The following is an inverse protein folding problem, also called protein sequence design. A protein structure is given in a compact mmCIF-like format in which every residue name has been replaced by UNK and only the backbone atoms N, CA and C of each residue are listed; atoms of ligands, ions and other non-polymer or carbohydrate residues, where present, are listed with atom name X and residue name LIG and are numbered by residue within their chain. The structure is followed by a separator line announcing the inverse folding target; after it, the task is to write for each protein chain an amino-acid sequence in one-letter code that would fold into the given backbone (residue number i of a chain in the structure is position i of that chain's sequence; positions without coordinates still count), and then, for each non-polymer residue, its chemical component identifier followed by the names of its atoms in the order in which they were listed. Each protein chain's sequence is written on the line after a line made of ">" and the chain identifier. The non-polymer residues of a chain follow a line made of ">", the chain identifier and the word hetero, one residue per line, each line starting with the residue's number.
data_IF_335328089623
#
_entry.id   IF_335328089623
#
_cell.length_a   1.000
_cell.length_b   1.000
_cell.length_c   1.000
_cell.angle_alpha   90.00
_cell.angle_beta   90.00
_cell.angle_gamma   90.00
#
_symmetry.space_group_name_H-M   'P 1'
#
loop_
_entity.id
_entity.type
_entity.pdbx_description
1 polymer ?
#
# COMPACT_ATOMS: atom_id res chain seq x y z
N UNK A 1 -15.03 13.03 -16.24
CA UNK A 1 -14.09 12.29 -15.96
C UNK A 1 -12.71 13.21 -16.42
N UNK A 2 -10.93 12.81 -16.02
CA UNK A 2 -10.05 13.44 -15.94
C UNK A 2 -10.07 12.64 -17.04
N UNK A 3 -9.48 13.39 -18.66
CA UNK A 3 -9.07 12.85 -19.98
C UNK A 3 -7.93 13.05 -19.61
N UNK A 4 -6.84 11.96 -19.57
CA UNK A 4 -5.78 11.96 -18.86
C UNK A 4 -4.95 12.77 -19.79
N UNK A 5 -4.51 12.36 -21.19
CA UNK A 5 -4.11 13.45 -22.49
C UNK A 5 -5.14 13.56 -23.09
N UNK A 6 -4.67 15.44 -24.05
CA UNK A 6 -5.31 15.49 -25.10
C UNK A 6 -5.34 14.14 -25.66
N UNK A 7 -6.41 14.04 -26.59
CA UNK A 7 -6.93 12.72 -27.76
C UNK A 7 -6.01 13.45 -28.85
N UNK A 8 -5.28 14.15 -29.31
CA UNK A 8 -4.18 15.23 -30.30
C UNK A 8 -3.23 14.66 -30.05
N UNK A 9 -2.52 14.09 -28.83
CA UNK A 9 -1.28 14.41 -28.08
C UNK A 9 -1.43 12.57 -27.91
N UNK A 10 -2.26 11.33 -28.08
CA UNK A 10 -2.82 10.51 -27.29
C UNK A 10 -1.74 9.27 -27.94
N UNK A 11 -0.85 8.56 -27.36
CA UNK A 11 -0.47 6.92 -28.47
C UNK A 11 -1.77 6.73 -29.06
N UNK A 12 -1.32 5.92 -29.95
CA UNK A 12 -1.96 4.67 -30.43
C UNK A 12 -1.60 4.02 -29.64
N UNK A 13 -2.77 2.71 -30.12
CA UNK A 13 -2.46 1.29 -28.44
C UNK A 13 -1.27 0.78 -29.08
N UNK A 14 -1.11 0.64 -30.19
CA UNK A 14 0.48 -0.14 -30.43
C UNK A 14 1.71 0.63 -29.61
N UNK A 15 1.89 2.14 -29.92
CA UNK A 15 2.62 2.82 -29.13
C UNK A 15 2.84 2.71 -27.93
N UNK A 16 1.80 2.60 -27.06
CA UNK A 16 1.66 2.76 -25.72
C UNK A 16 1.86 1.51 -25.15
N UNK A 17 1.62 0.38 -25.98
CA UNK A 17 1.94 -1.18 -25.61
C UNK A 17 3.36 -1.33 -25.52
N UNK A 18 4.05 -0.81 -26.51
CA UNK A 18 5.48 -0.77 -27.09
C UNK A 18 5.84 -0.33 -25.73
N UNK A 19 5.86 1.10 -25.18
CA UNK A 19 6.25 1.63 -24.24
C UNK A 19 6.00 1.02 -22.53
N UNK A 20 5.30 0.16 -22.66
CA UNK A 20 5.24 -0.74 -21.56
C UNK A 20 6.38 -1.73 -21.70
N UNK A 21 7.43 -1.87 -20.22
CA UNK A 21 7.96 -2.59 -20.05
C UNK A 21 7.33 -4.05 -19.88
N UNK A 22 7.93 -5.11 -20.13
CA UNK A 22 8.06 -6.36 -19.30
C UNK A 22 7.07 -7.68 -20.18
N UNK A 23 6.83 -7.10 -21.46
CA UNK A 23 6.16 -8.64 -22.43
C UNK A 23 4.82 -8.78 -21.65
N UNK A 24 4.03 -8.09 -21.36
CA UNK A 24 2.95 -8.85 -20.56
C UNK A 24 1.67 -9.30 -21.68
N UNK A 25 1.71 -8.59 -22.70
CA UNK A 25 0.57 -8.70 -24.17
C UNK A 25 1.43 -9.86 -24.71
N UNK A 26 -0.04 -10.83 -25.14
CA UNK A 26 0.50 -11.79 -25.54
C UNK A 26 0.16 -11.55 -27.13
N UNK A 27 -1.17 -11.47 -27.41
CA UNK A 27 -1.41 -10.52 -28.65
C UNK A 27 -2.32 -9.57 -28.50
N UNK A 28 -2.50 -8.66 -29.77
CA UNK A 28 -3.36 -8.07 -29.94
C UNK A 28 -4.73 -8.49 -31.07
N UNK A 29 -5.89 -8.12 -30.88
CA UNK A 29 -6.80 -8.55 -31.70
C UNK A 29 -7.64 -7.12 -32.09
N UNK A 30 -7.59 -6.83 -33.09
CA UNK A 30 -7.84 -5.58 -33.64
C UNK A 30 -9.64 -5.30 -33.48
N UNK A 31 -10.13 -4.45 -33.63
CA UNK A 31 -11.49 -4.27 -33.67
C UNK A 31 -11.99 -3.66 -35.21
N UNK A 32 -13.15 -3.28 -34.85
CA UNK A 32 -13.41 -2.97 -36.54
C UNK A 32 -13.02 -1.46 -36.86
N UNK A 33 -13.13 -1.14 -38.29
CA UNK A 33 -12.28 0.10 -38.68
C UNK A 33 -11.54 1.00 -37.86
N UNK A 34 -12.78 1.97 -37.62
CA UNK A 34 -12.10 3.32 -36.70
C UNK A 34 -11.16 2.82 -35.35
N UNK A 35 -11.59 1.28 -35.00
CA UNK A 35 -10.84 1.05 -33.52
C UNK A 35 -9.63 0.05 -34.07
N UNK A 36 -9.40 -0.22 -35.07
CA UNK A 36 -7.98 -0.26 -35.51
C UNK A 36 -6.83 0.31 -35.14
N UNK A 37 -6.01 0.01 -33.99
CA UNK A 37 -4.53 0.62 -33.56
C UNK A 37 -5.21 2.22 -32.97
N UNK A 38 -6.37 2.12 -32.34
CA UNK A 38 -7.23 3.50 -31.76
C UNK A 38 -5.53 4.31 -31.20
N UNK A 39 -6.11 6.01 -31.12
CA UNK A 39 -5.46 6.95 -30.14
C UNK A 39 -5.81 6.67 -28.66
N UNK A 40 -5.02 6.35 -27.42
CA UNK A 40 -5.36 6.23 -26.81
C UNK A 40 -5.29 7.11 -25.24
N UNK A 41 -6.16 8.29 -24.95
CA UNK A 41 -5.90 9.46 -24.44
C UNK A 41 -6.55 8.99 -22.81
N UNK A 42 -6.71 8.08 -22.56
CA UNK A 42 -6.91 7.47 -21.34
C UNK A 42 -7.33 6.45 -20.83
N UNK A 43 -7.89 6.16 -19.35
CA UNK A 43 -7.94 4.53 -19.00
C UNK A 43 -9.61 4.55 -18.09
N UNK A 44 -10.92 3.83 -18.64
CA UNK A 44 -11.95 3.97 -18.33
C UNK A 44 -12.34 2.82 -17.45
N UNK A 45 -12.93 2.36 -16.67
CA UNK A 45 -13.73 1.42 -16.21
C UNK A 45 -14.76 1.17 -17.35
N UNK A 46 -14.73 -0.19 -17.71
CA UNK A 46 -15.82 -0.92 -18.93
C UNK A 46 -17.14 0.01 -19.00
N UNK A 47 -18.07 0.14 -17.81
CA UNK A 47 -19.28 0.85 -17.75
C UNK A 47 -19.61 2.59 -18.07
N UNK A 48 -18.23 2.98 -17.97
CA UNK A 48 -17.93 4.94 -17.95
C UNK A 48 -16.70 4.92 -19.02
N UNK A 49 -16.27 3.87 -19.80
CA UNK A 49 -15.29 4.51 -20.73
C UNK A 49 -15.63 4.70 -21.74
N UNK A 50 -14.85 6.22 -22.47
CA UNK A 50 -15.17 6.61 -23.71
C UNK A 50 -14.39 6.28 -24.66
N UNK A 51 -14.72 6.89 -26.33
CA UNK A 51 -13.79 6.38 -27.68
C UNK A 51 -12.42 6.34 -27.21
N UNK A 52 -11.88 6.73 -26.56
CA UNK A 52 -10.40 7.41 -26.75
C UNK A 52 -9.50 6.82 -25.65
N UNK A 53 -10.55 5.57 -24.84
CA UNK A 53 -10.10 5.20 -23.26
C UNK A 53 -9.85 3.73 -23.25
N UNK A 54 -9.02 3.05 -22.79
CA UNK A 54 -8.67 2.11 -22.99
C UNK A 54 -9.35 1.23 -21.45
N UNK A 55 -9.94 0.01 -21.58
CA UNK A 55 -10.38 -0.62 -20.35
C UNK A 55 -9.61 -2.04 -19.69
N UNK A 56 -10.25 -2.19 -18.85
CA UNK A 56 -9.73 -3.62 -18.55
C UNK A 56 -10.60 -5.11 -17.63
N UNK A 57 -10.85 -6.27 -18.32
CA UNK A 57 -11.14 -7.32 -17.53
C UNK A 57 -11.03 -8.12 -16.97
N UNK A 58 -11.05 -8.31 -15.68
CA UNK A 58 -10.80 -9.60 -14.61
C UNK A 58 -11.37 -10.94 -14.16
N UNK A 59 -12.75 -10.57 -14.71
CA UNK A 59 -13.60 -11.51 -14.15
C UNK A 59 -14.83 -11.73 -14.54
N UNK A 60 -15.26 -12.98 -15.17
CA UNK A 60 -16.22 -13.41 -16.08
C UNK A 60 -17.82 -12.68 -15.56
N UNK A 61 -18.17 -11.91 -14.71
CA UNK A 61 -19.17 -11.56 -14.45
C UNK A 61 -19.50 -10.41 -14.55
N UNK A 62 -18.38 -9.83 -15.56
CA UNK A 62 -18.31 -8.42 -16.04
C UNK A 62 -18.68 -8.16 -17.64
N UNK A 63 -18.79 -9.65 -18.22
CA UNK A 63 -18.60 -9.72 -19.64
C UNK A 63 -20.02 -9.47 -20.17
N UNK A 64 -20.82 -9.08 -19.55
CA UNK A 64 -22.58 -8.15 -19.62
C UNK A 64 -22.16 -6.61 -19.87
N UNK A 65 -21.27 -6.54 -19.31
CA UNK A 65 -20.65 -4.75 -19.45
C UNK A 65 -19.78 -4.45 -21.10
N UNK A 66 -19.72 -5.48 -21.81
CA UNK A 66 -18.48 -5.61 -22.47
C UNK A 66 -19.48 -5.09 -24.02
N UNK A 67 -20.68 -5.52 -24.09
CA UNK A 67 -21.98 -5.17 -25.12
C UNK A 67 -22.27 -3.45 -25.46
N UNK A 68 -21.99 -2.97 -23.49
CA UNK A 68 -22.37 -1.29 -24.00
C UNK A 68 -21.55 -0.76 -23.50
N UNK A 69 -20.20 -1.24 -23.61
CA UNK A 69 -18.84 0.05 -23.51
C UNK A 69 -18.51 0.24 -24.60
N UNK A 70 -17.72 1.68 -24.39
CA UNK A 70 -17.33 2.54 -25.49
C UNK A 70 -16.36 2.78 -25.45
N UNK A 71 -15.74 1.57 -24.49
CA UNK A 71 -13.86 1.79 -24.62
C UNK A 71 -13.64 1.47 -25.96
N UNK A 72 -12.50 2.04 -26.73
CA UNK A 72 -11.75 1.86 -27.65
C UNK A 72 -11.02 0.41 -28.05
N UNK A 73 -10.39 0.34 -26.67
CA UNK A 73 -9.56 -1.06 -26.69
C UNK A 73 -9.79 -1.31 -24.80
N UNK A 74 -9.85 -3.01 -24.94
CA UNK A 74 -10.36 -3.64 -23.43
C UNK A 74 -8.99 -4.86 -23.27
N UNK A 75 -8.82 -4.71 -22.46
CA UNK A 75 -7.12 -5.72 -22.20
C UNK A 75 -7.92 -7.12 -21.40
N UNK A 76 -8.11 -7.90 -21.95
CA UNK A 76 -8.47 -9.54 -21.36
C UNK A 76 -7.85 -10.66 -21.37
N UNK A 77 -8.50 -11.27 -20.65
CA UNK A 77 -7.91 -12.57 -20.28
C UNK A 77 -7.90 -13.57 -21.72
N UNK A 78 -7.00 -14.60 -22.04
CA UNK A 78 -7.05 -15.68 -22.69
C UNK A 78 -8.45 -16.41 -23.32
N UNK A 79 -8.72 -16.92 -21.88
CA UNK A 79 -10.42 -17.57 -21.82
C UNK A 79 -11.61 -16.39 -22.49
N UNK A 80 -11.00 -15.47 -21.92
CA UNK A 80 -12.18 -14.02 -22.07
C UNK A 80 -12.06 -14.21 -23.44
N UNK A 81 -11.07 -13.71 -24.49
CA UNK A 81 -10.69 -13.79 -25.76
C UNK A 81 -11.49 -14.95 -26.68
N UNK A 82 -11.32 -16.29 -26.11
CA UNK A 82 -11.93 -17.40 -26.60
C UNK A 82 -13.77 -17.34 -27.07
N UNK A 83 -13.53 -16.93 -25.74
CA UNK A 83 -15.47 -16.74 -25.86
C UNK A 83 -15.71 -15.76 -26.65
N UNK A 84 -15.55 -14.38 -26.73
CA UNK A 84 -15.42 -13.48 -27.52
C UNK A 84 -15.02 -13.67 -28.99
N UNK A 85 -14.33 -14.20 -29.52
CA UNK A 85 -14.14 -14.78 -30.74
C UNK A 85 -14.99 -15.92 -31.28
N UNK A 86 -15.58 -16.48 -30.29
CA UNK A 86 -16.38 -17.69 -30.90
C UNK A 86 -18.04 -16.99 -31.11
N UNK A 87 -18.11 -15.71 -30.29
CA UNK A 87 -19.35 -15.28 -30.53
C UNK A 87 -19.75 -14.75 -32.14
N UNK A 88 -21.00 -14.74 -32.48
CA UNK A 88 -21.26 -14.50 -34.27
C UNK A 88 -21.65 -12.84 -33.93
N UNK A 89 -21.70 -12.28 -32.94
CA UNK A 89 -21.61 -10.55 -33.26
C UNK A 89 -20.36 -9.96 -33.36
N UNK A 90 -20.13 -8.97 -34.05
CA UNK A 90 -18.95 -8.37 -34.59
C UNK A 90 -18.49 -7.45 -33.21
N UNK A 91 -17.75 -7.78 -32.98
CA UNK A 91 -16.97 -6.93 -31.54
C UNK A 91 -16.34 -5.46 -32.16
N UNK A 92 -16.50 -4.73 -31.34
CA UNK A 92 -16.27 -3.15 -31.95
C UNK A 92 -14.60 -2.91 -31.62
N UNK A 93 -14.33 -3.16 -30.37
CA UNK A 93 -13.10 -2.16 -29.91
C UNK A 93 -12.29 -3.40 -29.96
N UNK A 94 -10.75 -3.05 -30.05
CA UNK A 94 -9.56 -3.70 -30.21
C UNK A 94 -9.62 -4.63 -28.80
N UNK A 95 -9.03 -5.83 -28.79
CA UNK A 95 -8.36 -6.74 -27.59
C UNK A 95 -7.37 -6.76 -27.06
N UNK A 96 -6.87 -6.59 -26.30
CA UNK A 96 -5.26 -6.80 -25.91
C UNK A 96 -4.93 -7.95 -24.81
N UNK A 97 -4.80 -8.82 -25.41
CA UNK A 97 -5.22 -10.33 -24.58
C UNK A 97 -3.56 -10.51 -23.30
N UNK A 98 -4.22 -10.69 -22.47
CA UNK A 98 -3.13 -10.79 -21.49
C UNK A 98 -3.10 -11.55 -20.04
N UNK A 99 -1.73 -12.49 -19.35
CA UNK A 99 -2.40 -13.16 -18.45
C UNK A 99 -2.55 -12.67 -17.43
N UNK A 100 -2.53 -11.40 -17.54
CA UNK A 100 -2.51 -10.30 -16.15
C UNK A 100 -2.74 -9.28 -16.49
N UNK A 101 -4.84 -9.22 -16.75
CA UNK A 101 -4.86 -7.99 -17.05
C UNK A 101 -5.08 -6.54 -16.07
N UNK A 102 -4.65 -7.21 -14.84
CA UNK A 102 -4.63 -6.07 -13.38
C UNK A 102 -3.10 -5.77 -13.57
N UNK A 103 -2.27 -6.31 -13.93
CA UNK A 103 -1.18 -5.47 -13.81
C UNK A 103 -0.72 -5.02 -15.18
N UNK A 104 -1.39 -5.28 -16.16
CA UNK A 104 -0.96 -4.81 -17.14
C UNK A 104 -1.88 -3.27 -17.14
N UNK A 105 -2.74 -2.95 -16.62
CA UNK A 105 -4.06 -2.13 -16.12
C UNK A 105 -2.74 -0.87 -15.54
N UNK A 106 -2.47 -1.39 -14.20
CA UNK A 106 -1.48 -0.78 -13.51
C UNK A 106 -0.19 -0.17 -13.89
N UNK A 107 0.40 -0.99 -15.21
CA UNK A 107 1.49 -0.36 -15.78
C UNK A 107 0.88 1.05 -16.72
N UNK A 108 -0.37 0.31 -17.38
CA UNK A 108 -0.71 1.80 -18.57
C UNK A 108 -1.37 2.98 -16.94
N UNK A 109 -1.87 2.91 -16.26
CA UNK A 109 -1.81 3.94 -15.25
C UNK A 109 -0.72 4.85 -15.11
N UNK A 110 0.44 4.15 -14.60
CA UNK A 110 1.30 4.40 -14.22
C UNK A 110 2.81 5.34 -15.61
N UNK A 111 2.76 4.88 -16.94
CA UNK A 111 2.68 5.16 -17.79
C UNK A 111 1.79 6.98 -18.00
N UNK A 112 0.64 6.70 -17.82
CA UNK A 112 0.11 8.02 -18.13
C UNK A 112 0.13 8.89 -16.83
N UNK A 113 0.33 8.65 -15.33
CA UNK A 113 0.81 9.59 -14.65
C UNK A 113 2.25 9.75 -14.74
N UNK A 114 2.87 9.28 -15.03
CA UNK A 114 4.33 9.71 -16.19
C UNK A 114 4.08 10.86 -17.19
N UNK A 115 2.88 10.51 -17.73
CA UNK A 115 3.51 11.40 -19.30
C UNK A 115 2.59 12.30 -19.12
N UNK A 116 1.74 12.49 -17.86
CA UNK A 116 0.55 13.61 -17.22
C UNK A 116 1.74 14.72 -16.39
N UNK A 117 3.02 14.41 -16.19
CA UNK A 117 4.14 15.13 -15.04
C UNK A 117 4.23 16.36 -16.09
N UNK A 118 4.30 17.76 -15.61
CA UNK A 118 4.93 18.74 -16.38
C UNK A 118 6.44 18.45 -16.47
N UNK A 119 6.90 19.51 -17.07
CA UNK A 119 8.40 19.01 -17.00
C UNK A 119 8.97 20.20 -16.01
N UNK A 120 9.53 19.30 -14.92
CA UNK A 120 9.45 19.79 -13.50
C UNK A 120 10.81 20.68 -13.59
N UNK A 121 10.47 21.91 -13.14
CA UNK A 121 11.63 22.67 -12.56
C UNK A 121 12.03 22.27 -11.87
N UNK A 122 13.56 21.73 -12.00
CA UNK A 122 14.47 21.01 -11.06
C UNK A 122 14.83 22.55 -9.96
N UNK A 123 14.25 22.76 -8.91
CA UNK A 123 14.48 23.88 -7.87
C UNK A 123 14.35 23.63 -6.37
N UNK A 124 15.20 24.16 -5.65
CA UNK A 124 14.58 24.26 -4.16
C UNK A 124 14.11 25.52 -4.23
N UNK A 125 12.55 25.51 -4.00
CA UNK A 125 12.04 26.49 -3.24
C UNK A 125 12.25 28.12 -2.84
N UNK A 126 12.45 29.28 -2.88
CA UNK A 126 13.54 30.42 -1.86
C UNK A 126 12.56 30.05 -0.64
N UNK A 127 11.40 29.44 -0.05
CA UNK A 127 10.66 29.76 0.86
C UNK A 127 11.31 28.40 1.65
N UNK A 128 11.74 27.57 1.25
CA UNK A 128 12.81 26.17 1.93
C UNK A 128 13.79 26.99 2.61
N UNK A 129 13.70 26.11 3.83
CA UNK A 129 15.20 26.46 4.93
C UNK A 129 16.09 25.10 4.73
N UNK A 130 16.82 25.06 4.13
CA UNK A 130 17.88 24.40 3.76
C UNK A 130 19.47 24.65 4.89
N UNK A 131 19.57 23.15 6.05
CA UNK A 131 20.70 23.76 6.70
C UNK A 131 21.77 23.18 5.81
N UNK A 132 23.05 24.43 5.62
CA UNK A 132 24.03 24.55 4.97
C UNK A 132 25.26 23.25 4.74
N UNK A 133 25.06 22.47 6.26
CA UNK A 133 25.55 21.46 5.92
C UNK A 133 25.08 20.03 5.34
N UNK A 134 23.42 20.55 5.07
CA UNK A 134 22.96 19.36 3.98
C UNK A 134 23.53 18.85 2.65
N UNK A 135 23.82 17.68 2.45
CA UNK A 135 23.73 17.35 0.77
C UNK A 135 22.78 17.11 -0.22
N UNK A 136 22.34 18.23 -1.00
CA UNK A 136 21.43 18.17 -1.58
C UNK A 136 21.80 17.84 -3.34
N UNK A 137 21.55 17.13 -3.99
CA UNK A 137 22.05 16.37 -5.64
C UNK A 137 21.37 17.34 -6.42
N UNK A 138 21.79 17.63 -7.71
CA UNK A 138 21.35 18.71 -7.97
C UNK A 138 20.06 18.39 -9.10
N UNK A 139 19.58 17.41 -9.21
CA UNK A 139 18.48 16.87 -9.79
C UNK A 139 17.13 16.68 -8.65
N UNK A 140 17.65 17.38 -7.17
CA UNK A 140 16.31 17.21 -6.36
C UNK A 140 15.43 18.17 -6.44
N UNK A 141 13.95 17.99 -6.23
CA UNK A 141 13.13 19.58 -5.96
C UNK A 141 12.56 19.48 -4.46
N UNK A 142 12.67 20.41 -4.22
CA UNK A 142 12.26 21.07 -2.52
C UNK A 142 11.18 21.91 -2.54
N UNK A 143 9.91 21.41 -2.35
CA UNK A 143 8.65 22.82 -2.48
C UNK A 143 8.77 23.45 -1.33
N UNK A 144 8.00 24.77 -1.33
CA UNK A 144 7.74 26.11 -0.33
C UNK A 144 7.56 25.15 0.89
N UNK A 145 8.23 26.02 1.72
CA UNK A 145 8.17 26.01 3.34
C UNK A 145 8.81 24.33 3.67
N UNK A 146 9.33 23.42 3.16
CA UNK A 146 10.20 22.56 3.58
C UNK A 146 11.32 22.99 4.39
N UNK A 147 11.48 22.61 5.52
CA UNK A 147 12.91 22.04 6.16
C UNK A 147 13.71 21.69 6.03
N UNK A 148 14.81 21.31 6.07
CA UNK A 148 15.74 20.58 5.89
C UNK A 148 17.52 20.35 7.01
N UNK A 149 17.04 19.61 8.04
CA UNK A 149 17.90 19.92 8.79
C UNK A 149 19.51 19.63 8.57
N UNK A 150 20.37 19.80 9.15
CA UNK A 150 21.86 19.40 9.01
C UNK A 150 22.45 17.93 8.81
N UNK A 151 23.06 17.94 8.15
CA UNK A 151 23.92 16.36 7.65
C UNK A 151 23.02 15.82 6.99
N UNK A 152 22.02 16.05 6.28
CA UNK A 152 21.24 15.75 5.48
C UNK A 152 21.63 15.30 4.19
N UNK A 153 21.30 14.07 3.83
CA UNK A 153 21.94 13.33 2.70
C UNK A 153 20.27 13.59 1.58
N UNK A 154 20.23 14.05 0.76
CA UNK A 154 19.21 13.50 -0.47
C UNK A 154 19.83 13.55 -2.09
N UNK A 155 19.35 12.25 -2.26
CA UNK A 155 20.33 11.70 -3.63
C UNK A 155 18.84 12.18 -4.71
N UNK A 156 19.78 12.20 -5.72
CA UNK A 156 19.48 11.90 -7.02
C UNK A 156 18.10 12.14 -6.95
N UNK A 157 17.03 12.68 -8.02
CA UNK A 157 15.71 12.76 -8.55
C UNK A 157 15.15 12.68 -7.65
N UNK A 158 14.78 12.65 -6.02
CA UNK A 158 13.71 12.66 -4.83
C UNK A 158 13.42 14.06 -5.19
N UNK A 159 11.92 14.32 -4.50
CA UNK A 159 11.12 15.18 -4.37
C UNK A 159 10.81 15.32 -3.00
N UNK A 160 10.80 16.85 -2.48
CA UNK A 160 10.36 16.85 -1.14
C UNK A 160 9.01 17.46 -1.27
N UNK A 161 8.22 17.51 -0.62
CA UNK A 161 6.50 18.12 -1.00
C UNK A 161 6.89 19.23 -0.10
N UNK A 162 5.85 20.23 -0.11
CA UNK A 162 5.80 21.92 0.19
C UNK A 162 5.67 21.29 1.93
N UNK A 163 5.97 22.32 3.03
CA UNK A 163 5.97 21.69 4.30
C UNK A 163 6.61 20.93 4.77
N UNK A 164 7.28 19.81 4.14
CA UNK A 164 8.22 18.69 5.16
C UNK A 164 8.94 18.91 5.55
N UNK A 165 8.87 18.64 6.96
CA UNK A 165 9.84 18.95 8.11
C UNK A 165 11.13 17.65 8.08
N UNK A 166 12.29 17.90 8.15
CA UNK A 166 13.18 16.67 7.88
C UNK A 166 14.12 17.11 8.72
N UNK A 167 14.47 15.95 10.09
CA UNK A 167 15.44 16.16 11.03
C UNK A 167 17.23 16.25 10.36
N UNK A 168 17.53 16.19 11.71
CA UNK A 168 19.06 15.74 11.69
C UNK A 168 19.67 14.55 11.03
N UNK A 169 20.99 14.34 9.80
CA UNK A 169 21.21 13.16 9.86
C UNK A 169 20.44 12.32 9.23
N UNK A 170 19.19 12.81 8.29
CA UNK A 170 18.55 12.01 7.42
C UNK A 170 18.96 11.79 6.18
N UNK A 171 18.55 10.53 5.31
CA UNK A 171 19.65 10.28 4.48
C UNK A 171 17.85 9.76 3.54
N UNK A 172 17.57 10.25 2.66
CA UNK A 172 16.74 10.23 1.50
C UNK A 172 17.45 9.31 -0.12
N UNK A 173 16.61 8.55 -0.40
CA UNK A 173 17.44 7.83 -1.76
C UNK A 173 17.00 8.03 -2.75
N UNK A 174 17.57 7.86 -4.36
CA UNK A 174 17.23 8.36 -5.08
C UNK A 174 15.85 8.01 -5.59
N UNK A 175 14.95 9.03 -6.56
CA UNK A 175 13.92 8.89 -6.81
C UNK A 175 12.87 8.90 -6.33
N UNK A 176 12.93 8.85 -4.25
CA UNK A 176 12.08 8.60 -3.96
C UNK A 176 10.88 10.05 -3.75
N UNK A 177 9.51 9.95 -3.34
CA UNK A 177 8.91 11.26 -3.53
C UNK A 177 8.52 11.23 -2.08
N UNK A 178 7.95 12.51 -1.76
CA UNK A 178 7.30 13.11 0.02
C UNK A 178 6.52 13.77 -0.60
N UNK A 179 5.45 13.36 -0.24
CA UNK A 179 4.15 14.31 -0.35
C UNK A 179 3.91 15.38 0.80
N UNK A 180 3.51 16.25 0.26
CA UNK A 180 3.40 17.84 1.43
C UNK A 180 2.94 16.96 3.26
N UNK A 181 3.40 17.90 4.10
CA UNK A 181 3.85 17.79 5.17
C UNK A 181 4.40 16.41 5.91
N UNK A 182 5.30 15.31 5.16
CA UNK A 182 5.98 14.58 5.72
C UNK A 182 6.33 15.01 6.89
N UNK A 183 6.72 14.37 8.08
CA UNK A 183 7.53 14.67 9.12
C UNK A 183 8.33 13.50 9.45
N UNK A 184 10.01 13.71 9.40
CA UNK A 184 11.17 12.72 9.28
C UNK A 184 11.65 13.63 10.57
N UNK A 185 12.30 12.28 11.46
CA UNK A 185 13.06 12.63 12.71
C UNK A 185 14.50 11.90 12.13
N UNK A 186 15.13 12.82 12.96
CA UNK A 186 16.53 12.51 13.15
C UNK A 186 17.93 11.21 12.87
N UNK A 187 17.98 10.67 12.31
CA UNK A 187 18.89 9.73 11.33
C UNK A 187 18.33 8.76 10.95
N UNK A 188 16.80 8.87 10.23
CA UNK A 188 16.02 7.79 9.97
C UNK A 188 16.70 7.83 8.08
N UNK A 189 16.73 6.63 7.47
CA UNK A 189 17.16 6.40 5.99
C UNK A 189 16.10 5.60 5.71
N UNK A 190 16.02 6.37 4.22
CA UNK A 190 14.80 5.65 3.70
C UNK A 190 15.91 5.44 1.86
N UNK A 191 15.29 4.19 1.79
CA UNK A 191 15.98 4.03 0.09
C UNK A 191 15.91 4.30 -0.72
N UNK A 192 15.70 3.83 -2.18
CA UNK A 192 15.16 4.70 -3.41
C UNK A 192 13.60 4.13 -3.82
N UNK A 193 13.35 5.07 -4.79
CA UNK A 193 11.80 5.10 -5.11
C UNK A 193 10.69 4.82 -3.94
N UNK A 194 10.83 5.65 -2.89
CA UNK A 194 9.82 5.54 -1.48
C UNK A 194 8.57 6.82 -2.40
N UNK A 195 7.90 6.03 -1.93
CA UNK A 195 6.62 7.17 -1.80
C UNK A 195 6.08 7.50 -0.36
N UNK A 196 6.12 8.30 0.29
CA UNK A 196 5.88 9.13 1.47
C UNK A 196 4.35 10.10 1.18
N UNK A 197 3.11 9.42 1.97
CA UNK A 197 2.41 10.41 1.80
C UNK A 197 2.07 11.22 2.51
N UNK A 198 1.06 11.99 2.26
CA UNK A 198 1.19 13.48 3.33
C UNK A 198 0.80 12.96 4.90
N UNK A 199 1.23 13.79 5.79
CA UNK A 199 0.46 13.68 6.69
C UNK A 199 1.92 12.70 8.04
N UNK A 200 2.57 11.69 6.65
CA UNK A 200 3.11 10.54 7.67
C UNK A 200 4.30 10.93 8.66
N UNK A 201 4.46 10.37 10.08
CA UNK A 201 5.64 10.34 10.96
C UNK A 201 6.28 9.21 10.69
N UNK A 202 7.61 9.49 10.48
CA UNK A 202 8.56 8.50 10.52
C UNK A 202 9.78 8.55 11.39
N UNK A 203 9.95 7.99 12.37
CA UNK A 203 11.36 7.99 13.29
C UNK A 203 11.07 9.09 14.68
N UNK A 204 9.44 9.21 15.27
CA UNK A 204 8.93 9.37 16.38
C UNK A 204 9.60 8.48 17.57
N UNK A 205 9.55 8.70 18.55
CA UNK A 205 9.88 7.79 19.97
C UNK A 205 8.90 6.57 20.18
N UNK A 206 8.88 5.94 20.34
CA UNK A 206 7.89 4.56 20.40
C UNK A 206 7.38 4.89 22.17
N UNK A 207 6.26 4.55 22.49
CA UNK A 207 5.87 4.32 23.63
C UNK A 207 7.21 3.50 24.76
N UNK A 208 7.82 4.21 25.35
CA UNK A 208 8.87 3.76 26.17
C UNK A 208 8.74 4.31 27.48
N UNK A 209 8.46 3.68 28.66
CA UNK A 209 8.25 4.22 29.68
C UNK A 209 8.62 2.98 30.64
N UNK A 210 9.03 3.40 31.88
CA UNK A 210 8.76 2.37 33.58
C UNK A 210 8.52 2.97 34.71
N UNK A 211 8.13 2.52 34.97
CA UNK A 211 7.11 2.69 36.22
C UNK A 211 8.12 3.53 37.45
N UNK A 212 7.83 4.38 37.53
CA UNK A 212 8.90 5.14 38.77
C UNK A 212 8.22 5.60 39.79
N UNK A 213 8.52 4.84 40.46
CA UNK A 213 7.96 4.67 42.48
C UNK A 213 8.94 6.05 42.79
N UNK A 214 9.82 6.59 42.73
CA UNK A 214 10.60 7.89 43.30
C UNK A 214 9.59 8.62 43.29
N UNK A 215 8.97 8.92 41.97
CA UNK A 215 8.11 10.07 41.74
C UNK A 215 6.98 10.67 42.38
N UNK A 216 5.87 9.53 42.02
CA UNK A 216 4.71 9.56 42.52
C UNK A 216 3.75 8.36 42.51
N UNK A 217 3.03 7.61 43.63
CA UNK A 217 2.18 6.53 42.98
C UNK A 217 1.72 6.61 41.75
N UNK A 218 2.01 5.51 40.43
CA UNK A 218 1.73 5.41 39.19
C UNK A 218 2.56 6.44 38.37
N UNK A 219 3.03 7.46 38.51
CA UNK A 219 4.06 8.11 37.81
C UNK A 219 5.25 6.99 36.84
N UNK A 220 5.48 7.91 35.50
CA UNK A 220 6.39 6.87 35.11
C UNK A 220 7.30 7.54 34.33
N UNK A 221 8.54 7.25 34.64
CA UNK A 221 10.09 7.76 33.95
C UNK A 221 10.02 7.38 32.26
N UNK A 222 10.49 8.40 31.42
CA UNK A 222 10.77 8.37 29.93
C UNK A 222 11.56 7.39 29.73
N UNK A 223 11.63 6.59 28.59
CA UNK A 223 12.63 5.36 28.26
C UNK A 223 13.28 6.39 26.99
N UNK A 224 14.60 6.91 27.06
CA UNK A 224 14.49 7.39 25.44
C UNK A 224 14.37 6.65 23.86
N UNK A 225 14.02 6.58 23.38
CA UNK A 225 14.23 5.75 22.01
C UNK A 225 15.88 6.25 21.04
N UNK A 226 16.55 5.45 21.48
CA UNK A 226 18.22 6.03 20.78
C UNK A 226 18.41 4.92 19.79
N UNK A 227 17.56 3.53 19.33
CA UNK A 227 17.77 3.73 17.76
C UNK A 227 17.06 4.72 17.13
N UNK A 228 17.05 3.69 15.24
CA UNK A 228 16.50 4.77 14.67
C UNK A 228 15.69 4.12 13.39
N UNK A 229 15.02 4.56 12.13
CA UNK A 229 14.16 3.53 11.47
C UNK A 229 14.79 3.94 9.76
N UNK A 230 14.91 2.53 9.78
CA UNK A 230 15.22 2.14 8.10
C UNK A 230 14.58 1.70 7.35
N UNK A 231 14.15 2.06 6.36
CA UNK A 231 12.94 2.04 5.27
C UNK A 231 14.07 1.73 4.08
N UNK A 232 13.42 0.70 3.57
CA UNK A 232 13.75 -0.57 1.98
C UNK A 232 13.62 0.52 1.10
N UNK A 233 13.64 -0.10 -0.39
CA UNK A 233 13.62 0.39 -1.66
C UNK A 233 11.84 0.35 -1.97
N UNK A 234 11.45 0.69 -2.88
CA UNK A 234 10.02 0.86 -3.13
C UNK A 234 8.99 0.58 -2.53
N UNK A 235 9.06 1.30 -1.06
CA UNK A 235 8.04 1.21 -0.02
C UNK A 235 7.30 2.43 -0.53
N UNK A 236 6.10 1.83 0.36
CA UNK A 236 5.34 2.95 -0.04
C UNK A 236 4.44 3.36 1.31
N UNK A 237 4.10 4.61 1.62
CA UNK A 237 4.05 4.70 3.32
C UNK A 237 2.73 5.35 3.03
N UNK A 238 1.31 5.24 3.27
CA UNK A 238 0.32 6.06 3.29
C UNK A 238 0.01 7.06 3.98
N UNK A 239 -1.10 7.70 3.97
CA UNK A 239 -0.98 9.48 4.25
C UNK A 239 -1.65 8.85 6.34
N UNK A 240 -1.27 9.41 6.93
CA UNK A 240 -1.17 10.05 8.52
C UNK A 240 -0.43 8.65 9.34
N UNK A 241 0.09 7.89 8.46
CA UNK A 241 0.44 6.84 9.04
C UNK A 241 2.07 6.84 9.76
N UNK A 242 1.80 6.02 11.25
CA UNK A 242 3.25 6.42 12.07
C UNK A 242 3.95 5.19 11.98
N UNK A 243 5.22 5.63 12.09
CA UNK A 243 6.40 4.42 12.14
C UNK A 243 7.52 4.99 13.04
N UNK A 244 7.59 4.07 14.52
CA UNK A 244 7.99 4.46 15.25
C UNK A 244 9.56 4.21 15.36
N UNK A 245 10.82 5.08 15.77
CA UNK A 245 12.11 4.30 15.89
C UNK A 245 12.17 3.18 16.99
N UNK A 246 13.26 2.57 16.90
CA UNK A 246 13.75 1.32 17.57
C UNK A 246 14.38 1.98 19.47
N UNK A 247 13.70 1.78 20.20
CA UNK A 247 14.59 1.72 21.33
C UNK A 247 15.80 1.65 21.71
N UNK A 248 16.73 0.69 21.32
CA UNK A 248 18.23 0.70 21.44
C UNK A 248 19.05 0.14 19.73
N UNK A 249 18.04 -0.92 19.43
CA UNK A 249 17.81 -1.66 17.89
C UNK A 249 16.90 -0.18 16.67
N UNK A 250 17.48 -1.10 15.66
CA UNK A 250 16.43 -0.33 15.13
C UNK A 250 15.19 -0.89 14.44
N UNK A 251 13.84 0.19 14.00
CA UNK A 251 12.53 -0.60 13.52
C UNK A 251 13.16 -0.68 12.20
N UNK A 252 12.77 -1.65 11.51
CA UNK A 252 12.66 -1.99 9.81
C UNK A 252 11.55 -2.36 8.73
N UNK A 253 11.63 -1.33 8.03
CA UNK A 253 10.67 -1.89 6.84
C UNK A 253 11.29 -2.31 5.94
N UNK A 254 11.38 -3.65 4.95
CA UNK A 254 11.85 -4.14 4.24
C UNK A 254 11.88 -3.55 3.18
N UNK A 255 12.16 -3.86 1.56
CA UNK A 255 11.90 -3.62 0.36
C UNK A 255 10.97 -3.93 0.16
N UNK A 256 10.13 -3.06 -0.76
CA UNK A 256 8.76 -3.46 -1.27
C UNK A 256 7.50 -3.48 0.04
N UNK A 257 7.94 -3.29 0.79
CA UNK A 257 6.31 -2.80 2.18
C UNK A 257 5.70 -1.58 1.37
N UNK A 258 4.55 -2.06 1.62
CA UNK A 258 3.15 -1.20 1.52
C UNK A 258 2.11 -1.16 2.46
N UNK A 259 2.18 0.08 3.17
CA UNK A 259 1.44 0.52 4.24
C UNK A 259 0.53 1.31 3.68
N UNK A 260 -0.41 1.19 4.00
CA UNK A 260 -2.21 1.73 3.72
C UNK A 260 -2.00 3.05 4.85
N UNK A 261 -3.15 3.73 4.78
CA UNK A 261 -3.38 5.12 5.41
C UNK A 261 -3.65 4.41 7.13
N UNK A 262 -3.47 5.67 7.70
CA UNK A 262 -3.58 5.81 9.01
C UNK A 262 -3.06 4.21 9.61
N UNK A 263 -1.99 3.67 9.63
CA UNK A 263 -0.93 2.64 9.99
C UNK A 263 0.19 3.17 11.35
N UNK A 264 -0.46 2.11 12.66
CA UNK A 264 0.62 2.49 13.54
C UNK A 264 1.68 1.23 13.84
N UNK A 265 2.90 1.48 13.32
CA UNK A 265 4.24 0.41 13.80
C UNK A 265 5.03 1.35 14.71
N UNK A 266 4.55 0.42 15.66
CA UNK A 266 5.43 0.46 17.08
C UNK A 266 6.83 0.07 16.93
N UNK A 267 7.70 0.59 17.80
CA UNK A 267 8.96 0.37 18.33
C UNK A 267 9.89 -0.78 17.95
N UNK A 268 11.17 -0.95 17.38
CA UNK A 268 11.85 -2.52 16.92
C UNK A 268 11.03 -2.98 15.89
N UNK A 269 9.90 -2.87 15.71
CA UNK A 269 9.29 -3.82 14.50
C UNK A 269 10.68 -4.39 13.26
N UNK A 270 9.81 -5.49 12.75
CA UNK A 270 10.95 -5.56 11.37
C UNK A 270 9.23 -6.31 10.40
N UNK A 271 9.52 -5.60 9.30
CA UNK A 271 8.09 -5.87 8.23
C UNK A 271 9.18 -6.38 7.24
N UNK A 272 8.81 -7.46 6.75
CA UNK A 272 9.53 -8.58 5.83
C UNK A 272 9.26 -8.00 4.05
N UNK A 273 9.89 -7.62 3.57
CA UNK A 273 10.00 -7.47 2.16
C UNK A 273 8.39 -7.92 1.21
N UNK A 274 8.69 -6.91 0.47
CA UNK A 274 6.53 -7.36 -0.21
C UNK A 274 5.55 -7.30 0.69
N UNK A 275 5.91 -6.98 2.15
CA UNK A 275 4.83 -7.37 2.95
C UNK A 275 3.58 -5.96 2.61
N UNK A 276 2.70 -5.89 2.81
CA UNK A 276 1.33 -5.06 2.94
C UNK A 276 0.58 -5.02 3.28
N UNK A 277 -0.10 -4.41 4.02
CA UNK A 277 -0.42 -3.72 4.72
C UNK A 277 -1.97 -2.87 5.00
N UNK A 278 -3.24 -3.48 4.80
CA UNK A 278 -4.64 -2.27 4.62
C UNK A 278 -4.72 -1.17 5.42
N UNK A 279 -5.42 -0.37 5.24
CA UNK A 279 -5.87 1.03 6.29
C UNK A 279 -5.87 0.51 7.71
N UNK A 280 -5.49 1.63 8.88
CA UNK A 280 -5.80 1.51 10.09
C UNK A 280 -5.45 0.07 10.86
N UNK A 281 -4.06 -1.03 10.22
CA UNK A 281 -3.70 -1.60 10.81
C UNK A 281 -2.38 -1.00 12.31
N UNK A 282 -2.64 -1.93 12.84
CA UNK A 282 -2.06 -1.60 14.65
C UNK A 282 -0.84 -2.67 14.45
N UNK A 283 0.40 -2.41 14.89
CA UNK A 283 1.48 -3.17 14.98
C UNK A 283 2.41 -3.02 16.24
N UNK A 284 2.17 -3.55 17.38
CA UNK A 284 2.60 -3.46 18.48
C UNK A 284 3.75 -3.42 18.64
N UNK A 285 4.98 -2.76 19.57
CA UNK A 285 6.37 -3.00 19.51
C UNK A 285 7.47 -4.38 19.17
N UNK A 286 8.08 -4.50 18.87
CA UNK A 286 9.11 -5.26 18.80
C UNK A 286 8.30 -6.85 18.44
N UNK A 287 7.66 -6.81 17.51
CA UNK A 287 6.93 -7.60 17.15
C UNK A 287 7.78 -8.01 15.29
N UNK A 288 7.99 -8.98 14.75
CA UNK A 288 8.54 -9.18 13.21
C UNK A 288 7.44 -9.67 12.55
N UNK A 289 7.31 -9.36 11.22
CA UNK A 289 5.77 -9.73 10.25
C UNK A 289 7.22 -10.63 9.00
N UNK A 290 7.16 -11.08 8.58
CA UNK A 290 7.85 -12.02 7.37
C UNK A 290 7.72 -11.54 6.32
N UNK A 291 8.07 -12.04 5.42
CA UNK A 291 8.08 -11.59 3.58
C UNK A 291 6.50 -12.30 3.18
N UNK A 292 6.07 -11.23 2.33
CA UNK A 292 4.97 -11.59 1.36
C UNK A 292 3.57 -11.54 2.25
N UNK A 293 3.32 -11.10 3.51
CA UNK A 293 2.16 -11.21 4.30
C UNK A 293 1.52 -9.84 3.34
N UNK A 294 0.16 -10.33 3.94
CA UNK A 294 -0.81 -9.58 3.82
C UNK A 294 -1.90 -9.11 5.27
N UNK A 295 -1.57 -8.10 5.43
CA UNK A 295 -2.69 -7.81 6.65
C UNK A 295 -3.66 -6.95 6.24
N UNK A 296 -4.94 -7.45 7.01
CA UNK A 296 -6.15 -6.95 6.03
C UNK A 296 -6.70 -6.02 7.24
N UNK A 297 -7.55 -4.49 6.69
CA UNK A 297 -7.68 -3.23 7.86
C UNK A 297 -8.25 -3.22 9.00
N UNK A 298 -7.66 -2.75 9.71
CA UNK A 298 -7.86 -2.52 11.01
C UNK A 298 -7.43 -3.90 11.91
N UNK A 299 -6.64 -4.66 11.23
CA UNK A 299 -6.13 -5.72 12.31
C UNK A 299 -4.91 -5.13 13.64
N UNK A 300 -5.20 -5.45 14.87
CA UNK A 300 -4.19 -5.59 16.00
C UNK A 300 -3.46 -6.38 15.63
N UNK A 301 -1.77 -6.43 15.55
CA UNK A 301 -1.16 -7.46 16.02
C UNK A 301 -0.29 -6.76 17.59
N UNK A 302 -0.28 -7.89 18.17
CA UNK A 302 0.09 -7.58 19.74
C UNK A 302 1.76 -7.89 19.45
N UNK A 303 2.66 -7.39 20.60
CA UNK A 303 3.82 -6.88 20.84
C UNK A 303 4.51 -8.28 20.67
N UNK A 304 5.88 -8.09 20.90
CA UNK A 304 6.89 -9.20 20.73
C UNK A 304 6.27 -10.62 19.99
N UNK A 305 5.42 -10.36 19.06
CA UNK A 305 5.22 -11.52 18.40
C UNK A 305 6.36 -11.72 17.13
N UNK A 306 6.04 -12.65 16.58
CA UNK A 306 7.08 -13.60 15.36
C UNK A 306 5.50 -13.97 14.10
N UNK A 307 5.36 -13.41 12.97
CA UNK A 307 4.78 -13.66 11.72
C UNK A 307 5.48 -13.90 10.93
N UNK A 308 5.52 -15.36 11.02
CA UNK A 308 6.02 -16.08 9.76
C UNK A 308 5.84 -15.23 8.03
N UNK A 309 6.83 -16.03 6.74
CA UNK A 309 6.03 -15.33 5.32
C UNK A 309 4.97 -16.35 5.08
N UNK A 310 4.39 -15.26 4.07
CA UNK A 310 3.22 -15.49 3.01
C UNK A 310 1.86 -15.99 4.14
N UNK A 311 1.85 -15.03 5.18
CA UNK A 311 1.39 -14.94 6.21
C UNK A 311 -0.27 -14.37 5.44
N UNK A 312 -1.49 -14.43 5.63
CA UNK A 312 -2.67 -13.52 4.93
C UNK A 312 -3.54 -13.37 6.31
N UNK A 313 -3.47 -12.27 7.36
CA UNK A 313 -4.06 -11.90 7.98
C UNK A 313 -6.07 -10.90 7.73
N UNK A 314 -7.06 -12.07 8.11
CA UNK A 314 -8.11 -11.02 7.31
C UNK A 314 -8.75 -10.07 8.27
N UNK A 315 -9.35 -8.72 7.58
CA UNK A 315 -9.41 -7.37 8.53
C UNK A 315 -10.09 -7.68 9.44
N UNK A 316 -9.88 -6.94 10.44
CA UNK A 316 -10.61 -6.94 12.00
C UNK A 316 -10.26 -7.86 12.80
N UNK A 317 -9.03 -8.36 12.48
CA UNK A 317 -8.52 -9.70 13.25
C UNK A 317 -7.40 -9.21 14.24
N UNK A 318 -7.80 -9.49 15.52
CA UNK A 318 -6.68 -9.61 16.65
C UNK A 318 -5.92 -10.62 17.28
N UNK A 319 -4.37 -10.27 16.36
CA UNK A 319 -3.46 -11.36 16.46
C UNK A 319 -2.56 -11.53 17.63
N UNK A 320 -2.94 -12.24 19.03
CA UNK A 320 -2.04 -12.56 19.70
C UNK A 320 -1.32 -13.52 20.99
N UNK A 321 -1.03 -14.18 19.32
CA UNK A 321 0.08 -15.27 19.42
C UNK A 321 0.94 -15.64 18.27
N UNK A 322 1.93 -16.09 18.61
CA UNK A 322 2.72 -16.58 17.11
C UNK A 322 2.14 -17.36 16.04
N UNK A 323 2.47 -17.06 14.57
CA UNK A 323 1.76 -17.48 13.21
C UNK A 323 3.15 -17.94 12.57
N UNK A 324 3.61 -18.86 12.42
CA UNK A 324 4.66 -19.73 11.88
C UNK A 324 4.55 -20.70 10.60
N UNK A 325 2.78 -20.69 10.25
CA UNK A 325 2.72 -21.23 9.35
C UNK A 325 2.33 -20.20 8.06
N UNK A 326 2.88 -20.35 6.85
CA UNK A 326 1.91 -20.21 5.61
C UNK A 326 0.21 -20.09 5.75
N UNK A 327 -0.73 -19.36 5.39
CA UNK A 327 -2.11 -19.78 5.61
C UNK A 327 -2.84 -18.37 5.67
N UNK A 328 -4.12 -18.47 6.06
CA UNK A 328 -5.35 -17.36 5.82
C UNK A 328 -5.80 -17.54 7.34
N UNK A 329 -5.99 -16.64 7.95
CA UNK A 329 -5.96 -16.43 9.46
C UNK A 329 -6.95 -15.44 9.84
N UNK A 330 -8.26 -15.75 10.63
CA UNK A 330 -9.32 -14.88 10.63
C UNK A 330 -9.71 -14.68 11.99
N UNK A 331 -9.85 -13.89 12.65
CA UNK A 331 -10.07 -13.71 14.10
C UNK A 331 -11.32 -12.44 14.45
N UNK A 332 -12.45 -12.27 13.67
CA UNK A 332 -13.34 -11.75 14.13
C UNK A 332 -14.89 -12.65 14.29
N UNK A 333 -15.72 -11.77 14.94
CA UNK A 333 -16.98 -12.64 15.36
C UNK A 333 -17.79 -12.57 14.10
N UNK A 334 -18.16 -13.75 13.66
CA UNK A 334 -19.36 -13.21 12.65
C UNK A 334 -19.95 -11.99 12.80
N UNK A 335 -20.58 -11.51 11.91
CA UNK A 335 -21.50 -10.06 11.85
C UNK A 335 -22.88 -10.61 11.48
N UNK A 336 -23.85 -10.18 12.39
CA UNK A 336 -25.19 -10.98 11.90
C UNK A 336 -25.99 -9.48 12.43
N UNK A 337 -27.13 -9.45 12.32
CA UNK A 337 -28.42 -9.04 12.61
C UNK A 337 -28.50 -8.83 13.88
N UNK A 338 -28.35 -7.52 14.77
CA UNK A 338 -28.00 -7.24 16.43
C UNK A 338 -28.75 -8.04 17.54
N UNK A 339 -30.35 -8.37 16.98
CA UNK A 339 -30.57 -9.52 18.00
C UNK A 339 -30.32 -11.05 17.89
N UNK A 340 -29.85 -11.03 16.91
CA UNK A 340 -29.37 -12.81 16.46
C UNK A 340 -27.49 -12.70 17.36
N UNK A 341 -27.42 -11.05 17.25
CA UNK A 341 -25.60 -11.12 17.58
C UNK A 341 -25.81 -10.97 19.37
N UNK A 342 -26.97 -10.07 19.94
CA UNK A 342 -27.37 -10.47 21.59
C UNK A 342 -26.87 -11.64 22.09
N UNK A 343 -28.30 -12.93 21.41
CA UNK A 343 -28.23 -13.85 21.75
C UNK A 343 -26.76 -14.97 21.98
N UNK A 344 -26.45 -14.95 20.31
CA UNK A 344 -25.06 -15.41 20.24
C UNK A 344 -23.57 -14.85 21.54
N UNK A 345 -23.49 -13.57 21.37
CA UNK A 345 -22.87 -13.18 22.60
C UNK A 345 -22.84 -13.62 24.20
N UNK A 346 -24.31 -13.90 24.37
CA UNK A 346 -25.15 -14.39 25.56
C UNK A 346 -24.52 -15.59 25.85
N UNK A 347 -24.71 -16.46 24.75
CA UNK A 347 -24.10 -17.92 24.82
C UNK A 347 -23.10 -18.16 25.08
N UNK A 348 -21.48 -17.23 24.14
CA UNK A 348 -19.96 -17.32 24.40
C UNK A 348 -19.92 -16.83 25.81
N UNK A 349 -20.65 -16.32 26.65
CA UNK A 349 -20.18 -15.70 28.10
C UNK A 349 -20.21 -16.75 28.70
N UNK A 350 -21.45 -17.77 28.54
CA UNK A 350 -21.78 -18.85 28.96
C UNK A 350 -20.65 -20.71 28.28
N UNK A 351 -19.91 -20.21 27.80
CA UNK A 351 -18.87 -21.24 26.94
C UNK A 351 -18.65 -22.58 28.34
N UNK A 352 -17.54 -21.70 29.07
CA UNK A 352 -16.76 -22.44 29.92
C UNK A 352 -18.10 -23.46 30.95
N UNK A 353 -19.44 -22.90 31.61
CA UNK A 353 -20.47 -23.30 31.90
C UNK A 353 -21.26 -24.76 31.16
N UNK A 354 -21.54 -24.42 29.75
CA UNK A 354 -21.52 -25.29 28.92
C UNK A 354 -20.75 -26.12 28.72
N UNK A 355 -19.60 -26.12 28.65
CA UNK A 355 -18.56 -27.10 28.51
C UNK A 355 -17.90 -27.84 29.81
N UNK A 356 -18.52 -27.57 31.48
CA UNK A 356 -18.83 -27.95 32.01
C UNK A 356 -20.07 -29.32 32.41
N UNK A 357 -20.99 -28.76 31.98
CA UNK A 357 -22.26 -29.49 31.73
C UNK A 357 -22.16 -30.48 30.78
N UNK A 358 -21.67 -30.05 29.70
CA UNK A 358 -21.29 -31.51 28.66
C UNK A 358 -20.68 -32.65 29.08
N UNK A 359 -19.14 -32.01 29.97
CA UNK A 359 -18.36 -33.37 30.18
C UNK A 359 -19.20 -33.66 31.30
N UNK A 360 -20.24 -33.28 32.11
CA UNK A 360 -20.81 -34.11 32.92
C UNK A 360 -21.64 -34.86 32.39
N UNK A 361 -22.30 -34.61 31.27
CA UNK A 361 -23.45 -35.68 30.59
C UNK A 361 -22.92 -37.03 29.73
N UNK A 362 -21.57 -36.64 29.34
CA UNK A 362 -20.57 -37.45 28.75
C UNK A 362 -20.43 -38.46 30.02
N UNK A 363 -20.27 -38.20 31.22
CA UNK A 363 -19.76 -39.09 32.10
C UNK A 363 -20.52 -40.06 32.70
N UNK A 364 -21.83 -39.22 32.30
CA UNK A 364 -22.99 -40.27 33.18
C UNK A 364 -23.75 -41.11 31.55
N UNK A 365 -23.58 -40.97 30.51
CA UNK A 365 -24.09 -41.52 29.03
C UNK A 365 -22.74 -42.93 29.53
N UNK A 366 -21.65 -42.91 30.08
CA UNK A 366 -20.42 -43.81 29.85
C UNK A 366 -21.09 -44.77 31.31
N UNK A 367 -21.24 -44.86 32.46
CA UNK A 367 -21.81 -45.09 33.29
C UNK A 367 -23.05 -46.06 33.20
#
# INVERSE_FOLDING_TARGET
>A
MPVLLNPDRAPSLSELLKAIPGGLVIKVVEGLDDWKNPGISGIGSLGSAGPNEISFIVHPKYLGQLASTQACAVIVLPEIEEQLSSSAEPIKFSRVVCKHPYLLYARIAQWFDWAKEPARDLCIHETAVVDPSATIARSVTIGPYAVIGPGCKINEMAQIGSGCVIGANVEIGASSLLHPRVTIYDGVKIGMRAIIHSGAVLGADGFGFAPDPTLAKGAWGKIPQLGSLVIGNDVEIGANTTVDRGALENTILEDGVKLDNQIMIGHNCRIGSHTAMAACVGVAGSTTIGSRCTIGGASMISGHLIIGDDVHVSGGTAVTSNVSKPGRYTGVFPFSEHADWQKNAAVMQQLSSIRKRLRTLERDSDS
#
